data_IF_969128914274
#
_entry.id   IF_969128914274
#
_cell.length_a   1.000
_cell.length_b   1.000
_cell.length_c   1.000
_cell.angle_alpha   90.00
_cell.angle_beta   90.00
_cell.angle_gamma   90.00
#
_symmetry.space_group_name_H-M   'P 1'
#
loop_
_entity.id
_entity.type
_entity.pdbx_description
1 polymer ?
#
# COMPACT_ATOMS: atom_id res chain seq x y z
N UNK A 1 16.89 -14.74 -14.77
CA UNK A 1 16.02 -13.43 -13.24
C UNK A 1 15.32 -13.14 -14.36
N UNK A 2 13.59 -12.92 -14.06
CA UNK A 2 12.69 -12.38 -14.44
C UNK A 2 12.46 -11.02 -14.46
N UNK A 3 11.81 -10.40 -15.41
CA UNK A 3 11.74 -8.85 -15.34
C UNK A 3 10.39 -8.61 -16.20
N UNK A 4 9.41 -7.66 -15.74
CA UNK A 4 8.67 -7.13 -16.28
C UNK A 4 8.17 -5.76 -15.77
N UNK A 5 7.10 -5.11 -16.92
CA UNK A 5 7.38 -3.66 -16.61
C UNK A 5 5.28 -3.41 -17.18
N UNK A 6 4.81 -2.71 -16.30
CA UNK A 6 3.46 -2.36 -15.88
C UNK A 6 3.54 -0.70 -16.51
N UNK A 7 2.14 -0.18 -16.37
CA UNK A 7 1.88 1.14 -17.10
C UNK A 7 3.01 2.26 -16.00
N UNK A 8 3.02 1.60 -14.72
CA UNK A 8 3.75 2.48 -13.62
C UNK A 8 5.06 2.21 -13.25
N UNK A 9 4.99 0.64 -13.66
CA UNK A 9 6.59 0.67 -12.63
C UNK A 9 7.35 -0.52 -13.70
N UNK A 10 8.41 -0.83 -13.01
CA UNK A 10 9.51 -1.92 -13.16
C UNK A 10 9.37 -2.54 -12.37
N UNK A 11 9.53 -4.13 -12.95
CA UNK A 11 10.25 -4.73 -11.80
C UNK A 11 10.99 -5.81 -11.98
N UNK A 12 11.76 -6.50 -11.41
CA UNK A 12 13.51 -7.04 -11.59
C UNK A 12 13.49 -7.92 -10.51
N UNK A 13 13.87 -9.54 -10.55
CA UNK A 13 14.48 -10.26 -9.86
C UNK A 13 15.95 -9.79 -9.93
N UNK A 14 16.35 -10.20 -8.92
CA UNK A 14 17.91 -11.18 -8.75
C UNK A 14 17.74 -12.53 -7.23
N UNK A 15 19.24 -12.27 -7.57
CA UNK A 15 19.57 -13.90 -6.81
C UNK A 15 18.85 -13.78 -5.16
N UNK A 16 19.35 -12.67 -4.94
CA UNK A 16 18.85 -12.43 -3.15
C UNK A 16 18.40 -10.93 -3.47
N UNK A 17 17.58 -10.49 -4.03
CA UNK A 17 17.27 -9.14 -3.99
C UNK A 17 15.88 -8.92 -5.09
N UNK A 18 15.06 -7.97 -5.03
CA UNK A 18 14.22 -7.80 -5.82
C UNK A 18 14.21 -5.82 -5.92
N UNK A 19 13.89 -5.72 -6.87
CA UNK A 19 13.66 -3.99 -7.42
C UNK A 19 12.49 -3.83 -8.10
N UNK A 20 11.80 -2.79 -6.95
CA UNK A 20 10.82 -2.05 -7.44
C UNK A 20 11.26 -0.81 -8.00
N UNK A 21 10.59 -0.26 -9.41
CA UNK A 21 11.56 0.85 -9.36
C UNK A 21 9.76 2.04 -10.41
N UNK A 22 9.72 2.81 -10.47
CA UNK A 22 9.43 3.96 -10.99
C UNK A 22 9.67 4.05 -12.93
N UNK A 23 8.85 4.35 -13.40
CA UNK A 23 9.41 4.51 -14.63
C UNK A 23 10.14 5.85 -15.14
N UNK A 24 11.17 5.75 -15.59
CA UNK A 24 11.71 7.03 -15.79
C UNK A 24 11.09 8.04 -17.28
N UNK A 25 11.28 9.29 -17.55
CA UNK A 25 10.32 9.62 -18.34
C UNK A 25 10.42 9.09 -19.76
N UNK A 26 11.63 9.16 -20.11
CA UNK A 26 12.10 8.04 -21.54
C UNK A 26 10.78 6.51 -21.30
N UNK A 27 10.46 6.28 -20.77
CA UNK A 27 9.66 4.73 -20.34
C UNK A 27 8.34 4.98 -20.46
N UNK A 28 7.95 6.14 -20.45
CA UNK A 28 6.37 6.27 -20.30
C UNK A 28 5.53 5.98 -21.40
N UNK A 29 4.71 5.26 -20.80
CA UNK A 29 3.50 4.52 -21.78
C UNK A 29 2.53 5.39 -22.05
N UNK A 30 1.70 5.45 -23.40
CA UNK A 30 0.32 5.85 -23.80
C UNK A 30 -0.61 5.35 -23.74
N UNK A 31 -1.72 5.31 -23.39
CA UNK A 31 -2.94 4.72 -22.92
C UNK A 31 -3.74 4.41 -24.47
N UNK A 32 -5.09 3.64 -24.52
CA UNK A 32 -5.52 3.89 -25.41
C UNK A 32 -5.93 4.66 -26.53
N UNK A 33 -5.71 6.01 -26.05
CA UNK A 33 -6.33 7.45 -26.51
C UNK A 33 -5.01 8.20 -27.14
N UNK A 34 -3.59 7.59 -26.84
CA UNK A 34 -2.68 8.08 -27.26
C UNK A 34 -2.50 9.27 -26.26
N UNK A 35 -2.89 8.87 -25.00
CA UNK A 35 -2.16 10.32 -23.92
C UNK A 35 -1.30 9.80 -23.33
N UNK A 36 -0.11 10.47 -23.20
CA UNK A 36 0.89 10.01 -22.00
C UNK A 36 0.52 9.32 -20.79
N UNK A 37 0.78 8.15 -20.68
CA UNK A 37 -0.05 7.48 -18.97
C UNK A 37 1.23 8.23 -18.28
N UNK A 38 1.30 9.34 -16.98
CA UNK A 38 2.20 9.78 -16.07
C UNK A 38 1.21 9.29 -14.50
N UNK A 39 1.49 8.41 -13.90
CA UNK A 39 0.76 8.25 -12.50
C UNK A 39 1.59 9.12 -11.29
N UNK A 40 0.67 10.00 -11.41
CA UNK A 40 1.04 10.94 -10.20
C UNK A 40 1.27 10.50 -8.56
N UNK A 41 2.22 11.09 -7.66
CA UNK A 41 2.73 10.46 -6.61
C UNK A 41 3.60 9.12 -6.77
N UNK A 42 3.75 8.79 -7.44
CA UNK A 42 4.44 7.55 -8.08
C UNK A 42 5.77 6.90 -7.64
N UNK A 43 6.15 8.17 -7.45
CA UNK A 43 8.04 7.46 -6.49
C UNK A 43 7.61 8.02 -4.85
N UNK A 44 6.26 9.24 -4.59
CA UNK A 44 6.09 9.52 -3.55
C UNK A 44 5.22 7.90 -2.36
N UNK A 45 4.96 6.84 -3.54
CA UNK A 45 4.01 5.80 -2.94
C UNK A 45 5.39 4.60 -2.49
N UNK A 46 6.09 4.61 -3.61
CA UNK A 46 7.40 4.24 -3.68
C UNK A 46 8.37 3.99 -2.52
N UNK A 47 8.34 5.58 -1.98
CA UNK A 47 9.36 6.00 -0.98
C UNK A 47 8.37 5.45 0.41
N UNK A 48 7.09 5.88 0.26
CA UNK A 48 6.24 5.08 1.39
C UNK A 48 6.93 4.47 1.96
N UNK A 49 6.46 3.12 0.43
CA UNK A 49 6.73 1.44 0.86
C UNK A 49 7.85 1.69 1.61
N UNK A 50 9.08 2.39 0.78
CA UNK A 50 10.38 2.39 2.02
C UNK A 50 10.52 2.55 3.25
N UNK A 51 10.07 3.72 4.02
CA UNK A 51 9.44 3.89 5.07
C UNK A 51 8.96 3.33 5.68
N UNK A 52 7.95 2.48 5.08
CA UNK A 52 6.53 1.72 5.90
C UNK A 52 7.37 0.32 6.32
N UNK A 53 8.18 -0.22 5.15
CA UNK A 53 9.38 -1.91 5.51
C UNK A 53 10.43 -1.27 6.91
N UNK A 54 10.76 -0.38 6.65
CA UNK A 54 11.97 -0.04 7.83
C UNK A 54 10.66 0.22 9.35
N UNK A 55 9.83 1.09 9.55
CA UNK A 55 8.79 1.12 10.36
C UNK A 55 8.03 -0.46 10.83
N UNK A 56 7.79 -0.94 10.12
CA UNK A 56 7.28 -2.20 10.58
C UNK A 56 8.36 -3.06 11.14
N UNK A 57 9.13 -3.24 10.54
CA UNK A 57 10.46 -4.28 10.58
C UNK A 57 11.27 -3.33 12.15
N UNK A 58 11.07 -2.07 12.69
CA UNK A 58 11.49 -2.06 14.03
C UNK A 58 10.56 -1.96 14.71
N UNK A 59 8.90 -1.56 14.72
CA UNK A 59 7.94 -1.36 15.84
C UNK A 59 7.19 -2.76 15.79
N UNK A 60 7.54 -3.91 15.09
CA UNK A 60 6.96 -5.12 15.03
C UNK A 60 7.68 -6.48 14.72
N UNK A 61 7.06 -7.78 14.83
CA UNK A 61 7.81 -9.04 14.57
C UNK A 61 7.02 -9.61 13.47
N UNK A 62 6.46 -8.22 12.55
CA UNK A 62 5.40 -8.52 11.13
C UNK A 62 6.78 -9.50 10.15
N UNK A 63 6.59 -10.14 9.71
CA UNK A 63 8.01 -10.29 8.42
C UNK A 63 7.70 -9.49 7.30
N UNK A 64 8.48 -9.09 7.06
CA UNK A 64 8.47 -8.14 6.22
C UNK A 64 9.79 -8.08 5.70
N UNK A 65 9.91 -7.75 4.13
CA UNK A 65 11.16 -7.59 3.26
C UNK A 65 12.09 -6.30 3.71
N UNK A 66 13.41 -6.93 3.77
CA UNK A 66 14.56 -5.63 4.74
C UNK A 66 14.80 -4.64 3.78
N UNK A 67 15.26 -3.34 3.82
CA UNK A 67 15.54 -2.31 2.21
C UNK A 67 16.70 -2.62 2.66
N UNK A 68 17.41 -2.76 0.89
CA UNK A 68 18.92 -2.12 0.57
C UNK A 68 18.56 -1.44 0.53
N UNK A 69 18.27 -0.35 -0.38
CA UNK A 69 18.35 0.63 -0.74
C UNK A 69 16.74 1.10 -1.20
N UNK A 70 16.49 2.67 -1.11
CA UNK A 70 15.49 2.99 -1.40
C UNK A 70 16.21 5.07 -2.11
N UNK A 71 15.68 5.30 -3.04
CA UNK A 71 16.23 6.67 -3.14
C UNK A 71 15.87 6.90 -5.01
N UNK A 72 16.20 8.18 -5.23
CA UNK A 72 16.06 8.92 -6.67
C UNK A 72 16.74 8.68 -7.21
N UNK A 73 17.40 8.18 -8.77
CA UNK A 73 17.96 7.93 -9.87
C UNK A 73 18.08 8.82 -10.67
N UNK A 74 19.52 9.11 -11.29
CA UNK A 74 19.48 9.93 -12.20
C UNK A 74 19.23 10.28 -13.72
N UNK A 75 18.31 9.02 -13.45
CA UNK A 75 17.34 9.02 -14.83
C UNK A 75 15.63 9.56 -14.37
N UNK A 76 15.70 10.19 -13.30
CA UNK A 76 14.57 10.71 -12.97
C UNK A 76 13.38 9.37 -12.24
N UNK A 77 13.60 8.41 -12.28
CA UNK A 77 13.43 7.11 -12.18
C UNK A 77 13.16 7.15 -10.03
N UNK A 78 12.88 6.72 -9.35
CA UNK A 78 12.91 5.93 -7.80
C UNK A 78 12.72 4.35 -8.02
N UNK A 79 13.46 4.29 -7.28
CA UNK A 79 14.20 2.69 -6.96
C UNK A 79 14.39 2.28 -5.35
N UNK A 80 13.48 0.94 -5.71
CA UNK A 80 13.39 0.56 -3.94
C UNK A 80 14.15 -0.80 -4.48
N UNK A 81 14.90 -1.51 -3.49
CA UNK A 81 15.52 -2.46 -3.44
C UNK A 81 15.43 -3.10 -2.18
N UNK A 82 14.83 -4.29 -2.07
CA UNK A 82 15.16 -5.25 -1.12
C UNK A 82 15.49 -6.45 -0.89
N UNK A 83 15.38 -7.31 -0.10
CA UNK A 83 16.26 -8.62 -0.21
C UNK A 83 14.96 -9.13 -0.78
N UNK A 84 14.90 -10.42 -1.23
CA UNK A 84 14.07 -11.25 -1.88
C UNK A 84 13.52 -12.22 -0.35
N UNK A 85 12.14 -12.36 -0.36
CA UNK A 85 11.29 -12.92 0.59
C UNK A 85 10.75 -14.12 -0.60
N UNK A 86 11.52 -15.36 0.45
CA UNK A 86 11.53 -16.88 -0.44
C UNK A 86 9.97 -17.13 0.15
N UNK A 87 9.65 -17.92 -1.01
CA UNK A 87 8.01 -18.78 -0.91
C UNK A 87 7.07 -18.31 -2.24
N UNK A 88 6.09 -18.48 -2.18
CA UNK A 88 5.06 -18.77 -3.29
C UNK A 88 3.55 -17.43 -2.17
N UNK A 89 3.36 -16.46 -3.19
CA UNK A 89 1.73 -15.90 -2.41
C UNK A 89 1.27 -16.68 -2.27
N UNK A 90 0.01 -16.06 -1.21
CA UNK A 90 -0.86 -17.00 -0.42
C UNK A 90 -1.85 -17.52 -1.37
N UNK A 91 -1.98 -16.64 -2.63
CA UNK A 91 -3.42 -17.09 -3.25
C UNK A 91 -2.97 -18.62 -4.45
N UNK A 92 -1.68 -19.48 -4.63
CA UNK A 92 -1.02 -20.35 -4.96
C UNK A 92 -0.86 -21.16 -3.95
N UNK A 93 -1.13 -20.78 -2.52
CA UNK A 93 -1.39 -22.29 -1.77
C UNK A 93 -3.04 -22.86 -1.61
N UNK A 94 -2.68 -24.20 -1.27
CA UNK A 94 -4.43 -24.99 -1.63
C UNK A 94 -5.40 -24.31 -0.48
N UNK A 95 -6.36 -24.20 -0.91
CA UNK A 95 -7.94 -23.61 -0.47
C UNK A 95 -8.16 -24.08 1.44
N UNK A 96 -7.55 -25.57 1.08
CA UNK A 96 -6.99 -26.17 2.38
C UNK A 96 -6.51 -25.95 3.85
N UNK A 97 -5.33 -25.39 2.94
CA UNK A 97 -4.39 -24.82 3.75
C UNK A 97 -4.00 -23.63 3.81
N UNK A 98 -4.64 -22.74 3.28
CA UNK A 98 -4.62 -21.10 3.31
C UNK A 98 -5.62 -20.85 4.77
N UNK A 99 -6.59 -21.92 5.76
CA UNK A 99 -6.79 -21.36 6.85
C UNK A 99 -5.49 -21.25 7.84
N UNK A 100 -4.62 -21.70 8.15
CA UNK A 100 -3.26 -21.87 8.96
C UNK A 100 -2.66 -20.26 8.66
N UNK A 101 -2.54 -20.01 7.74
CA UNK A 101 -2.35 -19.04 7.02
C UNK A 101 -2.86 -17.70 7.42
N UNK A 102 -4.18 -17.36 7.02
CA UNK A 102 -5.11 -16.95 7.79
C UNK A 102 -5.25 -16.68 9.20
N UNK A 103 -4.63 -17.46 10.24
CA UNK A 103 -4.85 -17.38 11.50
C UNK A 103 -3.66 -16.20 11.82
N UNK A 104 -2.77 -16.63 10.87
CA UNK A 104 -1.33 -15.76 11.50
C UNK A 104 -1.33 -14.66 11.17
N UNK A 105 -1.58 -14.00 9.68
CA UNK A 105 -2.44 -12.76 9.12
C UNK A 105 -3.01 -12.04 10.30
N UNK A 106 -4.61 -12.54 10.81
CA UNK A 106 -5.02 -12.27 11.26
C UNK A 106 -4.12 -11.78 12.66
N UNK A 107 -3.34 -12.13 13.44
CA UNK A 107 -2.46 -12.27 14.36
C UNK A 107 -1.58 -11.07 14.11
N UNK A 108 -1.03 -10.51 12.99
CA UNK A 108 0.03 -9.35 12.00
C UNK A 108 -0.87 -8.51 12.16
N UNK A 109 -2.71 -8.85 11.88
CA UNK A 109 -3.53 -7.66 11.40
C UNK A 109 -3.72 -7.09 13.03
N UNK A 110 -4.00 -7.48 14.08
CA UNK A 110 -4.17 -7.20 15.01
C UNK A 110 -2.37 -6.52 16.10
N UNK A 111 -1.61 -7.31 15.58
CA UNK A 111 -0.71 -5.92 15.82
C UNK A 111 -0.62 -4.45 15.34
N UNK A 112 -0.84 -4.40 13.39
CA UNK A 112 -0.95 -3.29 13.41
C UNK A 112 -1.76 -2.31 14.02
N UNK A 113 -3.04 -3.22 13.84
CA UNK A 113 -4.25 -2.37 14.50
C UNK A 113 -3.84 -2.10 15.74
N UNK A 114 -2.88 -2.76 16.33
CA UNK A 114 -2.16 -1.89 17.82
C UNK A 114 -1.69 -0.87 17.67
N UNK A 115 -0.62 -0.51 16.55
CA UNK A 115 -0.10 0.79 16.22
C UNK A 115 -1.14 1.99 16.20
N UNK A 116 -0.70 2.83 17.15
CA UNK A 116 -2.14 4.07 17.14
C UNK A 116 -1.01 5.26 17.09
N UNK A 117 -2.31 6.01 16.46
CA UNK A 117 -1.58 7.51 15.63
C UNK A 117 -2.72 8.82 16.37
N UNK A 118 -2.36 10.02 16.84
CA UNK A 118 -3.52 10.99 16.48
C UNK A 118 -3.81 11.64 14.90
N UNK A 119 -3.28 11.21 14.46
CA UNK A 119 -3.13 11.86 13.04
C UNK A 119 -2.93 10.92 11.74
N UNK A 120 -3.69 11.17 10.63
CA UNK A 120 -3.48 10.19 9.67
C UNK A 120 -2.08 10.81 8.92
N UNK A 121 -2.12 9.19 7.91
CA UNK A 121 -0.66 9.17 6.79
C UNK A 121 0.07 8.34 7.18
N UNK A 122 0.73 8.03 6.41
CA UNK A 122 2.49 6.76 6.01
C UNK A 122 3.19 7.60 6.99
N UNK A 123 4.50 6.67 6.85
CA UNK A 123 5.37 7.23 7.46
C UNK A 123 6.51 8.20 6.85
N UNK A 124 5.72 8.76 5.18
CA UNK A 124 6.56 9.64 4.63
C UNK A 124 5.45 10.63 4.54
N UNK A 125 4.31 10.40 4.66
CA UNK A 125 3.25 11.28 4.21
C UNK A 125 3.32 12.29 5.61
N UNK A 126 3.06 11.78 6.32
CA UNK A 126 3.56 12.59 8.06
C UNK A 126 4.66 13.96 7.36
N UNK A 127 5.59 13.61 6.70
CA UNK A 127 6.88 15.02 6.03
C UNK A 127 5.75 15.71 4.96
N UNK A 128 4.63 15.34 4.03
CA UNK A 128 4.76 16.16 2.89
C UNK A 128 3.29 16.44 3.54
N UNK A 129 2.33 16.54 4.16
CA UNK A 129 1.40 16.96 4.92
C UNK A 129 1.68 17.90 5.77
N UNK A 130 2.73 18.40 6.34
CA UNK A 130 3.64 19.49 6.84
C UNK A 130 3.43 20.69 5.66
N UNK A 131 3.79 20.47 4.58
CA UNK A 131 3.70 21.76 3.81
C UNK A 131 2.23 22.19 3.16
N UNK A 132 1.16 21.82 2.93
CA UNK A 132 -0.30 22.86 2.76
C UNK A 132 -0.66 22.21 4.01
N UNK A 133 -0.79 23.86 4.13
CA UNK A 133 -2.36 24.49 5.12
C UNK A 133 -3.34 24.35 5.00
N UNK A 134 -3.66 23.02 3.92
CA UNK A 134 -5.32 23.01 3.84
C UNK A 134 -5.44 21.59 4.48
N UNK A 135 -4.87 20.84 5.21
CA UNK A 135 -5.26 20.01 6.39
C UNK A 135 -5.48 20.72 7.10
N UNK A 136 -6.76 21.08 7.78
CA UNK A 136 -6.85 20.74 9.08
C UNK A 136 -6.79 19.39 9.71
N UNK A 137 -5.55 19.46 10.20
CA UNK A 137 -5.01 18.02 11.06
C UNK A 137 -5.83 18.00 11.68
N UNK A 138 -7.06 16.68 11.17
CA UNK A 138 -7.52 15.69 11.87
C UNK A 138 -7.05 15.03 13.40
N UNK A 139 -6.33 15.64 14.01
CA UNK A 139 -5.68 15.43 15.52
C UNK A 139 -7.02 14.62 16.21
N UNK A 140 -7.21 13.45 16.15
CA UNK A 140 -7.78 13.21 17.45
C UNK A 140 -7.20 12.52 18.64
N UNK A 141 -7.94 13.46 19.58
CA UNK A 141 -6.86 13.49 20.82
C UNK A 141 -7.01 12.11 21.69
N UNK A 142 -7.97 11.26 20.81
CA UNK A 142 -8.23 9.79 21.09
C UNK A 142 -6.95 8.67 20.78
N UNK A 143 -6.34 9.28 19.74
CA UNK A 143 -5.40 8.57 18.68
C UNK A 143 -6.09 7.04 18.24
N UNK A 144 -7.65 7.59 17.05
CA UNK A 144 -8.18 6.83 16.95
C UNK A 144 -7.86 5.79 16.10
N UNK A 145 -6.91 6.49 15.05
CA UNK A 145 -6.49 6.07 13.77
C UNK A 145 -5.15 5.10 13.85
N UNK A 146 -5.21 3.86 13.23
CA UNK A 146 -4.76 2.40 13.51
C UNK A 146 -3.95 2.33 12.01
N UNK A 147 -3.23 1.90 12.21
CA UNK A 147 -1.57 1.27 11.06
C UNK A 147 -2.45 -0.27 9.87
N UNK A 148 -3.00 0.65 9.10
CA UNK A 148 -3.74 -0.34 7.61
C UNK A 148 -2.45 -0.10 6.36
N UNK A 149 -2.53 -2.16 6.24
CA UNK A 149 -1.74 -1.78 5.20
C UNK A 149 -2.40 -1.37 3.76
N UNK A 150 -4.15 -1.54 3.65
CA UNK A 150 -4.59 -1.06 2.59
C UNK A 150 -4.65 -1.68 1.37
N UNK A 151 -4.10 -2.95 1.42
CA UNK A 151 -3.76 -4.04 0.25
C UNK A 151 -3.24 -5.35 1.02
N UNK A 152 -3.69 -5.21 2.00
CA UNK A 152 -3.83 -6.93 2.35
C UNK A 152 -4.30 -8.35 2.16
N UNK A 153 -3.65 -8.15 0.17
CA UNK A 153 -4.48 -9.12 -0.48
C UNK A 153 -3.64 -10.73 -0.31
N UNK A 154 -4.26 -11.82 -1.25
CA UNK A 154 -3.44 -13.08 -1.00
C UNK A 154 -2.43 -12.81 -1.96
N UNK A 155 -2.26 -11.66 -2.86
CA UNK A 155 -0.64 -12.07 -3.62
C UNK A 155 0.26 -11.18 -2.87
N UNK A 156 -0.37 -10.35 -1.72
CA UNK A 156 0.91 -9.32 -1.22
C UNK A 156 1.23 -9.89 0.03
N UNK A 157 0.83 -11.90 0.27
CA UNK A 157 1.57 -12.40 1.70
C UNK A 157 2.47 -13.51 0.87
N UNK A 158 3.53 -13.45 1.06
CA UNK A 158 4.41 -14.37 0.28
C UNK A 158 4.18 -15.46 1.68
N UNK A 159 4.29 -17.15 1.59
CA UNK A 159 4.39 -18.28 2.31
C UNK A 159 5.49 -19.00 2.07
N UNK A 160 5.85 -19.69 3.29
CA UNK A 160 6.63 -21.50 2.94
C UNK A 160 5.66 -22.33 2.20
N UNK A 161 5.22 -22.90 1.43
CA UNK A 161 4.45 -24.09 0.68
C UNK A 161 4.78 -25.46 1.45
N UNK A 162 5.95 -25.22 2.44
CA UNK A 162 6.31 -26.86 3.01
C UNK A 162 5.61 -26.08 4.65
N UNK A 163 5.70 -25.36 5.22
CA UNK A 163 5.87 -25.16 6.51
C UNK A 163 4.59 -24.01 6.93
N UNK A 164 4.18 -23.54 5.52
CA UNK A 164 2.77 -22.78 5.76
C UNK A 164 3.35 -21.43 6.58
N UNK A 165 4.38 -21.24 7.20
CA UNK A 165 4.38 -20.18 7.59
C UNK A 165 4.94 -18.81 6.48
N UNK A 166 4.51 -17.55 7.16
CA UNK A 166 4.58 -15.91 6.69
C UNK A 166 5.72 -15.87 6.19
N UNK A 167 6.57 -15.65 5.61
CA UNK A 167 8.24 -15.48 5.42
C UNK A 167 8.04 -13.68 4.90
N UNK A 168 6.90 -13.24 4.55
CA UNK A 168 6.88 -11.89 4.11
C UNK A 168 5.36 -11.12 3.91
N UNK A 169 5.12 -9.39 4.24
CA UNK A 169 4.02 -9.32 4.01
C UNK A 169 4.53 -8.05 2.78
N UNK A 170 4.30 -7.54 1.49
CA UNK A 170 5.26 -6.98 0.77
C UNK A 170 3.81 -6.10 -0.05
N UNK A 171 4.06 -5.06 -0.35
CA UNK A 171 3.45 -4.01 -0.98
C UNK A 171 2.73 -3.32 -0.07
N UNK A 172 3.81 -2.07 0.68
CA UNK A 172 3.15 -1.44 1.60
C UNK A 172 3.59 -0.12 1.13
N UNK A 173 3.47 0.47 -0.44
CA UNK A 173 2.60 1.65 -1.01
C UNK A 173 2.04 2.64 -0.64
N UNK A 174 0.45 1.77 0.08
CA UNK A 174 -0.48 2.27 0.39
C UNK A 174 -0.66 2.39 1.87
N UNK A 175 0.26 1.99 2.84
CA UNK A 175 -0.04 1.88 4.18
C UNK A 175 0.70 3.08 4.86
N UNK A 176 -0.50 3.31 6.18
CA UNK A 176 -0.42 4.38 7.16
C UNK A 176 -1.21 4.47 7.81
N UNK A 177 -1.41 5.36 8.88
CA UNK A 177 -2.09 5.12 9.95
C UNK A 177 -3.74 5.86 9.25
N UNK A 178 -4.82 5.12 9.69
CA UNK A 178 -6.05 5.65 8.92
C UNK A 178 -7.22 5.08 10.33
N UNK A 179 -8.64 5.26 9.76
CA UNK A 179 -9.64 4.87 10.45
C UNK A 179 -9.98 2.97 10.52
N UNK A 180 -10.34 2.25 11.13
CA UNK A 180 -10.31 1.29 11.44
C UNK A 180 -10.83 0.63 9.95
N UNK A 181 -11.67 1.37 9.38
CA UNK A 181 -12.28 0.91 8.52
C UNK A 181 -11.77 0.99 7.01
N UNK A 182 -10.61 1.21 7.05
CA UNK A 182 -9.82 1.00 6.01
C UNK A 182 -8.78 -0.06 5.72
N UNK A 183 -9.07 -0.92 6.56
CA UNK A 183 -8.05 -2.11 7.26
C UNK A 183 -9.25 -3.31 6.82
N UNK A 184 -9.04 -3.26 5.18
CA UNK A 184 -10.17 -4.49 4.69
C UNK A 184 -9.65 -5.84 4.56
N UNK A 185 -10.51 -6.76 5.25
CA UNK A 185 -9.36 -8.12 5.03
C UNK A 185 -9.43 -8.59 3.70
N UNK A 186 -9.26 -8.16 2.42
CA UNK A 186 -8.94 -8.49 1.64
C UNK A 186 -8.52 -10.14 0.99
N UNK A 187 -7.33 -10.41 1.90
CA UNK A 187 -6.91 -11.68 1.91
C UNK A 187 -7.76 -13.08 1.95
N UNK A 188 -9.08 -12.71 2.68
CA UNK A 188 -9.94 -13.54 3.38
C UNK A 188 -10.92 -13.95 1.56
N UNK A 189 -10.76 -13.34 0.85
CA UNK A 189 -10.97 -13.71 -0.86
C UNK A 189 -10.09 -13.88 -1.86
N UNK A 190 -10.56 -14.49 -2.63
CA UNK A 190 -9.53 -15.00 -4.17
C UNK A 190 -9.76 -13.68 -5.03
N UNK A 191 -11.17 -12.96 -5.07
CA UNK A 191 -11.58 -11.43 -5.21
C UNK A 191 -10.31 -10.59 -5.59
N UNK A 192 -9.94 -9.78 -6.54
CA UNK A 192 -9.31 -8.79 -6.59
C UNK A 192 -10.06 -7.60 -5.53
N UNK A 193 -8.87 -7.13 -4.72
CA UNK A 193 -9.66 -5.79 -3.59
C UNK A 193 -11.03 -4.98 -3.73
N UNK A 194 -10.85 -4.46 -5.39
CA UNK A 194 -11.94 -3.68 -6.04
C UNK A 194 -13.49 -4.38 -6.37
N UNK A 195 -12.91 -5.88 -6.43
CA UNK A 195 -13.85 -6.66 -6.43
C UNK A 195 -14.55 -6.90 -5.08
N UNK A 196 -14.05 -6.79 -4.42
CA UNK A 196 -14.57 -6.95 -2.67
C UNK A 196 -15.37 -5.78 -2.09
N UNK A 197 -14.76 -4.56 -2.71
CA UNK A 197 -15.58 -3.05 -2.29
C UNK A 197 -16.79 -3.06 -2.89
N UNK A 198 -17.94 -3.42 -2.52
CA UNK A 198 -19.22 -3.24 -3.92
C UNK A 198 -19.95 -2.21 -3.79
N UNK A 199 -19.63 -1.24 -2.83
CA UNK A 199 -20.21 0.27 -2.73
C UNK A 199 -19.43 1.05 -1.47
N UNK A 200 -19.33 2.35 -1.42
CA UNK A 200 -19.16 2.84 0.10
C UNK A 200 -19.98 2.57 1.20
N UNK A 201 -21.03 2.27 0.84
CA UNK A 201 -22.55 1.93 1.99
C UNK A 201 -21.70 0.30 2.02
N UNK A 202 -21.24 -0.56 1.86
CA UNK A 202 -20.88 -1.79 2.48
C UNK A 202 -20.07 -1.18 3.84
N UNK A 203 -19.12 0.43 4.30
CA UNK A 203 -18.61 0.24 5.00
C UNK A 203 -19.12 1.59 4.99
N UNK A 204 -20.09 2.13 5.93
CA UNK A 204 -20.91 3.01 6.65
C UNK A 204 -20.07 3.76 7.29
N UNK A 205 -18.86 3.39 7.84
CA UNK A 205 -17.55 4.54 8.57
C UNK A 205 -16.93 5.34 7.56
N UNK A 206 -16.65 4.64 6.50
CA UNK A 206 -15.98 5.29 5.04
C UNK A 206 -17.34 6.55 4.27
N UNK A 207 -18.26 6.41 4.54
CA UNK A 207 -19.31 7.53 4.14
C UNK A 207 -19.23 8.56 5.09
N UNK A 208 -19.34 8.21 6.31
CA UNK A 208 -19.28 9.13 7.09
C UNK A 208 -18.03 9.81 7.57
N UNK A 209 -16.53 9.05 6.79
CA UNK A 209 -15.33 9.67 7.06
C UNK A 209 -15.50 10.63 5.75
N UNK A 210 -15.78 10.36 4.71
CA UNK A 210 -15.81 11.09 3.46
C UNK A 210 -16.77 12.44 3.17
N UNK A 211 -18.20 12.10 4.01
CA UNK A 211 -18.92 13.33 4.25
C UNK A 211 -18.34 14.42 4.94
N UNK A 212 -17.58 14.01 6.13
CA UNK A 212 -16.62 15.00 7.13
C UNK A 212 -15.74 15.32 5.69
N UNK A 213 -14.88 14.69 4.80
CA UNK A 213 -14.17 15.11 3.86
C UNK A 213 -14.37 16.17 2.86
N UNK A 214 -16.06 16.07 2.31
CA UNK A 214 -16.37 17.03 1.50
C UNK A 214 -16.13 18.23 2.14
N UNK A 215 -15.03 19.28 1.81
CA UNK A 215 -15.13 20.76 0.96
C UNK A 215 -15.86 21.16 0.24
N UNK A 216 -16.65 22.21 1.24
CA UNK A 216 -17.77 22.95 -0.06
C UNK A 216 -16.78 23.36 -1.33
N UNK A 217 -17.97 23.12 -2.71
CA UNK A 217 -17.51 23.40 -3.47
C UNK A 217 -16.76 24.79 -3.99
N UNK A 218 -15.81 25.33 -3.02
CA UNK A 218 -14.92 26.37 -3.80
C UNK A 218 -14.11 25.88 -4.94
N UNK A 219 -14.46 26.01 -5.80
CA UNK A 219 -13.46 25.80 -7.42
C UNK A 219 -11.70 25.81 -7.14
N UNK A 220 -11.25 24.92 -6.41
CA UNK A 220 -10.03 24.40 -6.30
C UNK A 220 -9.72 23.21 -6.90
N UNK A 221 -8.35 23.37 -7.79
CA UNK A 221 -7.78 21.73 -8.04
C UNK A 221 -8.00 20.66 -7.43
N UNK A 222 -8.29 19.80 -7.41
CA UNK A 222 -8.33 18.76 -6.89
C UNK A 222 -6.42 18.19 -6.17
N UNK A 223 -6.66 18.55 -4.97
CA UNK A 223 -5.64 18.27 -4.11
C UNK A 223 -4.81 17.11 -3.76
N UNK A 224 -3.90 16.81 -3.27
CA UNK A 224 -2.95 15.55 -3.12
C UNK A 224 -4.13 14.47 -2.41
N UNK A 225 -4.53 15.09 -1.83
CA UNK A 225 -4.92 14.13 -0.88
C UNK A 225 -6.68 13.07 -1.24
N UNK A 226 -7.58 14.27 -2.11
CA UNK A 226 -8.45 13.02 -2.76
C UNK A 226 -7.72 12.62 -3.68
N UNK A 227 -6.66 12.67 -4.46
CA UNK A 227 -5.82 12.08 -5.35
C UNK A 227 -5.45 10.86 -4.71
N UNK A 228 -4.73 10.76 -3.38
CA UNK A 228 -3.98 9.41 -2.24
C UNK A 228 -5.92 9.09 -2.33
N UNK A 229 -6.44 9.00 -1.56
CA UNK A 229 -7.45 8.43 -0.87
C UNK A 229 -8.43 7.71 -2.46
N UNK A 230 -8.60 8.85 -3.63
CA UNK A 230 -8.95 8.01 -4.82
C UNK A 230 -7.99 7.21 -5.28
N UNK A 231 -6.45 7.05 -5.17
CA UNK A 231 -5.46 6.62 -5.92
C UNK A 231 -5.52 4.73 -5.15
N UNK A 232 -5.50 5.11 -3.70
CA UNK A 232 -5.89 3.82 -2.42
C UNK A 232 -7.02 3.40 -2.99
N UNK A 233 -8.27 3.45 -3.19
CA UNK A 233 -9.16 3.30 -3.78
C UNK A 233 -9.25 2.61 -5.34
N UNK A 234 -8.67 3.65 -6.20
CA UNK A 234 -8.55 3.27 -7.59
C UNK A 234 -7.65 2.40 -7.72
N UNK A 235 -6.58 2.39 -7.09
CA UNK A 235 -5.00 1.26 -6.86
C UNK A 235 -5.82 0.01 -6.15
N UNK A 236 -6.57 0.12 -5.52
CA UNK A 236 -7.66 -1.10 -5.30
C UNK A 236 -8.35 -1.95 -6.33
N UNK A 237 -9.03 -1.35 -7.15
CA UNK A 237 -9.89 -1.02 -8.67
C UNK A 237 -8.84 -2.38 -9.65
N UNK A 238 -7.30 -1.67 -9.60
CA UNK A 238 -6.54 -1.94 -10.64
C UNK A 238 -5.88 -3.00 -10.66
N UNK A 239 -5.91 -3.41 -9.07
CA UNK A 239 -4.89 -4.80 -8.79
C UNK A 239 -5.57 -6.26 -8.65
#
# INVERSE_FOLDING_TARGET
MASWTTHERHYRYYDNCFLKRTLSPSEYQRDFRGQLHISLDNAARLANEAATLDFIGQETDIPVPRVIHAGEHSDGSYHLWTELVPGVPLKEIPLSDQHTVIEQIERYKSTLQGLRSSCIGGPTVAKQLQRDEMWITKHSPAKEYVFCHNDLSQSNVIVDPDTLEVNGIIDWEFAGFFPKCFDVPFYRSLKPPGAQIRSLADTCELEQFFSVLSVPEIGLRRGPTAVLVSDILNGMEDS
#
